data_IF_520884578015
#
_entry.id   IF_520884578015
#
_cell.length_a   1.000
_cell.length_b   1.000
_cell.length_c   1.000
_cell.angle_alpha   90.00
_cell.angle_beta   90.00
_cell.angle_gamma   90.00
#
_symmetry.space_group_name_H-M   'P 1'
#
loop_
_entity.id
_entity.type
_entity.pdbx_description
1 polymer ?
#
# COMPACT_ATOMS: atom_id res chain seq x y z
N UNK A 1 7.14 17.99 19.31
CA UNK A 1 6.92 17.21 18.03
C UNK A 1 5.90 18.34 17.09
N UNK A 2 6.00 18.63 15.94
CA UNK A 2 5.40 19.56 15.13
C UNK A 2 4.02 19.48 15.29
N UNK A 3 3.73 20.52 15.03
CA UNK A 3 1.81 19.80 14.31
C UNK A 3 1.60 18.91 13.13
N UNK A 4 2.11 19.10 12.33
CA UNK A 4 2.66 18.00 11.00
C UNK A 4 2.87 16.56 11.83
N UNK A 5 3.77 16.64 12.46
CA UNK A 5 4.19 15.33 12.61
C UNK A 5 3.71 14.63 13.56
N UNK A 6 2.91 15.19 14.09
CA UNK A 6 1.23 14.65 14.63
C UNK A 6 0.22 13.98 13.96
N UNK A 7 -0.20 15.27 12.86
CA UNK A 7 -1.35 14.69 11.86
C UNK A 7 -0.34 13.62 11.33
N UNK A 8 0.90 13.39 10.73
CA UNK A 8 1.40 11.95 10.21
C UNK A 8 1.19 11.18 11.26
N UNK A 9 1.16 11.01 12.35
CA UNK A 9 1.39 9.96 13.32
C UNK A 9 -0.26 9.58 13.37
N UNK A 10 -1.56 9.78 13.15
CA UNK A 10 -2.63 9.54 13.07
C UNK A 10 -2.75 9.54 11.46
N UNK A 11 -2.39 10.05 11.02
CA UNK A 11 -3.34 9.76 9.56
C UNK A 11 -2.75 8.71 8.97
N UNK A 12 -1.33 8.22 9.14
CA UNK A 12 -0.68 7.05 8.76
C UNK A 12 -1.12 6.02 9.10
N UNK A 13 -1.33 5.84 10.28
CA UNK A 13 -2.30 4.02 10.68
C UNK A 13 -3.45 4.56 10.47
N UNK A 14 -4.41 5.57 10.07
CA UNK A 14 -5.49 5.59 10.07
C UNK A 14 -5.74 4.83 8.51
N UNK A 15 -4.67 5.72 7.63
CA UNK A 15 -4.25 4.76 6.22
C UNK A 15 -4.05 3.97 6.03
N UNK A 16 -3.01 3.00 6.34
CA UNK A 16 -2.84 1.39 6.59
C UNK A 16 -4.37 0.86 6.86
N UNK A 17 -4.57 1.56 8.14
CA UNK A 17 -6.03 0.51 8.21
C UNK A 17 -7.16 0.64 7.11
N UNK A 18 -7.48 1.49 6.62
CA UNK A 18 -8.15 1.71 5.74
C UNK A 18 -7.84 0.85 4.12
N UNK A 19 -6.60 0.87 3.77
CA UNK A 19 -6.02 0.24 3.00
C UNK A 19 -6.16 -1.04 3.24
N UNK A 20 -5.47 -1.36 4.40
CA UNK A 20 -5.69 -3.00 4.86
C UNK A 20 -7.06 -3.49 5.02
N UNK A 21 -8.02 -2.83 5.42
CA UNK A 21 -9.50 -3.28 5.05
C UNK A 21 -9.97 -3.47 3.51
N UNK A 22 -9.40 -2.81 2.83
CA UNK A 22 -9.96 -2.70 1.00
C UNK A 22 -9.40 -4.00 0.72
N UNK A 23 -7.68 -4.05 1.07
CA UNK A 23 -7.15 -5.23 0.68
C UNK A 23 -7.60 -6.69 0.98
N UNK A 24 -8.21 -6.56 2.37
CA UNK A 24 -8.88 -7.74 3.41
C UNK A 24 -10.21 -8.02 2.29
N UNK A 25 -11.22 -6.88 2.03
CA UNK A 25 -12.18 -7.04 1.06
C UNK A 25 -11.34 -7.86 -0.65
N UNK A 26 -10.85 -7.27 -0.59
CA UNK A 26 -10.33 -7.94 -1.81
C UNK A 26 -9.84 -9.73 -2.03
N UNK A 27 -9.23 -9.52 -1.30
CA UNK A 27 -8.67 -11.03 -0.57
C UNK A 27 -10.09 -11.67 -0.48
N UNK A 28 -10.89 -11.16 0.08
CA UNK A 28 -12.20 -12.03 0.36
C UNK A 28 -13.20 -12.40 -0.60
N UNK A 29 -12.98 -11.51 -1.82
CA UNK A 29 -13.85 -11.63 -3.11
C UNK A 29 -12.87 -12.55 -3.91
N UNK A 30 -11.32 -13.18 -3.68
CA UNK A 30 -11.35 -14.16 -4.45
C UNK A 30 -11.46 -15.08 -3.48
N UNK A 31 -11.53 -15.18 -2.09
CA UNK A 31 -12.20 -16.70 -1.76
C UNK A 31 -13.26 -16.77 -1.72
N UNK A 32 -14.48 -16.22 -2.33
CA UNK A 32 -15.70 -16.37 -2.93
C UNK A 32 -15.94 -16.88 -4.29
N UNK A 33 -15.09 -16.24 -5.40
CA UNK A 33 -14.97 -16.16 -6.48
C UNK A 33 -13.97 -16.84 -7.38
N UNK A 34 -12.40 -17.57 -6.38
CA UNK A 34 -11.81 -18.03 -6.90
C UNK A 34 -10.75 -17.66 -8.31
N UNK A 35 -10.86 -16.44 -8.50
CA UNK A 35 -10.56 -16.06 -9.61
C UNK A 35 -9.17 -14.80 -9.16
N UNK A 36 -8.17 -15.69 -9.93
CA UNK A 36 -6.56 -15.37 -9.70
C UNK A 36 -5.92 -14.20 -9.85
N UNK A 37 -6.65 -13.44 -10.94
CA UNK A 37 -6.28 -11.64 -10.94
C UNK A 37 -6.38 -10.98 -9.44
N UNK A 38 -7.67 -11.63 -8.60
CA UNK A 38 -7.75 -11.07 -7.07
C UNK A 38 -6.92 -11.20 -6.54
N UNK A 39 -5.81 -12.44 -6.13
CA UNK A 39 -4.78 -12.01 -5.27
C UNK A 39 -3.76 -11.07 -5.79
N UNK A 40 -3.70 -11.17 -7.07
CA UNK A 40 -2.46 -9.98 -7.94
C UNK A 40 -3.00 -8.96 -7.72
N UNK A 41 -4.04 -8.73 -7.79
CA UNK A 41 -5.01 -7.18 -7.17
C UNK A 41 -4.47 -7.12 -6.06
N UNK A 42 -5.24 -7.70 -4.97
CA UNK A 42 -4.84 -7.53 -3.94
C UNK A 42 -3.35 -7.38 -3.33
N UNK A 43 -2.66 -8.28 -4.00
CA UNK A 43 -0.91 -8.15 -3.84
C UNK A 43 -1.21 -6.71 -3.80
N UNK A 44 -1.14 -6.13 -5.30
CA UNK A 44 -0.71 -4.27 -6.10
C UNK A 44 -1.08 -3.61 -5.02
N UNK A 45 -2.57 -3.66 -4.49
CA UNK A 45 -2.84 -2.55 -3.17
C UNK A 45 -1.79 -2.67 -2.25
N UNK A 46 -1.89 -3.95 -1.67
CA UNK A 46 -0.73 -3.99 -0.36
C UNK A 46 0.39 -3.11 -0.90
N UNK A 47 1.64 -3.68 -1.93
CA UNK A 47 2.43 -2.96 -2.55
C UNK A 47 2.24 -1.21 -2.41
N UNK A 48 0.95 -0.64 -3.04
CA UNK A 48 0.42 0.55 -3.03
C UNK A 48 0.37 1.26 -1.62
N UNK A 49 -0.08 0.54 -0.65
CA UNK A 49 -0.51 1.14 0.28
C UNK A 49 0.49 1.25 1.24
N UNK A 50 1.44 0.32 1.49
CA UNK A 50 2.67 -0.22 2.31
C UNK A 50 3.36 1.10 1.50
N UNK A 51 3.71 1.14 0.18
CA UNK A 51 4.52 1.86 -0.50
C UNK A 51 4.65 3.18 -0.30
N UNK A 52 3.44 3.67 -0.19
CA UNK A 52 3.01 4.92 0.08
C UNK A 52 2.90 5.74 1.75
N UNK A 53 2.72 4.54 2.47
CA UNK A 53 3.30 5.16 4.24
C UNK A 53 4.24 4.79 4.24
N UNK A 54 5.53 4.27 3.40
CA UNK A 54 6.93 4.59 4.15
C UNK A 54 7.87 5.54 3.76
N UNK A 55 7.07 6.54 2.59
CA UNK A 55 8.40 7.76 2.33
C UNK A 55 7.65 8.31 3.78
N UNK A 56 6.01 8.73 4.31
CA UNK A 56 5.88 9.53 5.24
C UNK A 56 6.38 9.23 6.93
N UNK A 57 6.21 7.67 6.98
CA UNK A 57 7.35 6.85 8.24
C UNK A 57 8.58 7.53 8.47
N UNK A 58 9.71 7.54 7.20
CA UNK A 58 10.81 7.91 6.97
C UNK A 58 11.19 9.02 7.28
N UNK A 59 10.03 10.16 6.98
CA UNK A 59 10.07 11.68 6.83
C UNK A 59 9.48 12.23 8.68
N UNK A 60 8.61 11.13 9.24
CA UNK A 60 8.29 11.39 10.92
C UNK A 60 8.97 11.03 11.88
N UNK A 61 9.59 9.56 11.53
CA UNK A 61 10.71 9.34 12.41
C UNK A 61 12.20 9.52 12.09
N UNK A 62 12.41 10.12 11.10
CA UNK A 62 14.21 10.61 10.84
C UNK A 62 14.46 9.64 10.44
N UNK A 63 14.59 8.20 9.52
CA UNK A 63 15.33 7.37 9.70
C UNK A 63 16.18 7.05 8.58
N UNK A 64 15.96 7.18 7.48
CA UNK A 64 16.81 7.46 5.99
C UNK A 64 15.90 7.86 4.97
N UNK A 65 16.54 8.23 3.80
CA UNK A 65 16.24 8.51 2.55
C UNK A 65 16.11 7.43 1.28
N UNK A 66 17.09 6.19 2.47
CA UNK A 66 16.56 4.67 1.26
C UNK A 66 14.98 4.14 1.28
N UNK A 67 14.57 4.87 2.48
CA UNK A 67 13.09 4.41 2.69
C UNK A 67 11.62 4.92 1.57
N UNK A 68 12.15 5.98 0.96
CA UNK A 68 11.62 6.84 0.27
C UNK A 68 12.07 5.97 -1.18
N UNK A 69 13.34 6.04 -1.45
CA UNK A 69 13.34 5.18 -2.78
C UNK A 69 12.82 3.36 -2.72
N UNK A 70 12.66 2.54 -1.52
CA UNK A 70 11.97 1.32 -1.55
C UNK A 70 10.46 1.98 -1.42
N UNK A 71 9.78 2.98 -1.17
CA UNK A 71 8.61 2.93 -1.10
C UNK A 71 7.79 3.37 -2.38
N UNK A 72 8.89 4.46 -3.15
CA UNK A 72 8.46 4.85 -4.88
C UNK A 72 8.63 3.30 -5.33
N UNK A 73 9.52 2.43 -5.19
CA UNK A 73 10.05 0.76 -6.25
C UNK A 73 8.38 0.06 -5.80
N UNK A 74 8.36 0.32 -4.33
CA UNK A 74 6.84 -0.73 -3.84
C UNK A 74 5.59 0.02 -4.61
N UNK A 75 5.59 1.44 -4.85
CA UNK A 75 4.41 1.32 -5.49
C UNK A 75 4.46 1.42 -7.44
N UNK A 76 5.37 1.51 -7.86
CA UNK A 76 5.76 0.98 -9.32
C UNK A 76 5.63 -0.38 -9.16
N UNK A 77 5.76 -1.34 -7.84
CA UNK A 77 5.32 -2.76 -8.32
C UNK A 77 4.09 -3.08 -8.11
N UNK A 78 3.15 -2.28 -7.09
CA UNK A 78 1.74 -2.42 -7.17
C UNK A 78 1.52 -2.08 -8.37
N UNK A 79 1.56 -1.01 -8.53
CA UNK A 79 0.87 -0.16 -10.22
C UNK A 79 0.91 -1.06 -11.11
N UNK A 80 2.77 -1.65 -11.49
CA UNK A 80 2.45 -2.59 -12.18
C UNK A 80 1.62 -4.44 -11.72
N UNK A 81 1.47 -4.50 -10.95
CA UNK A 81 0.60 -5.73 -10.22
C UNK A 81 -0.90 -5.60 -10.48
N UNK A 82 -0.86 -4.66 -10.25
CA UNK A 82 -2.81 -4.19 -10.59
C UNK A 82 -3.17 -3.91 -12.17
N UNK A 83 -2.17 -3.30 -13.05
CA UNK A 83 -2.55 -3.16 -14.14
C UNK A 83 -2.01 -4.23 -14.94
N UNK A 84 -1.13 -5.45 -14.75
CA UNK A 84 -1.14 -6.50 -15.57
C UNK A 84 -2.35 -7.65 -14.80
N UNK A 85 -3.29 -8.00 -13.64
CA UNK A 85 -4.03 -7.99 -13.03
C UNK A 85 -5.36 -7.58 -13.81
N UNK A 86 -5.48 -6.28 -14.44
CA UNK A 86 -6.56 -5.84 -14.97
C UNK A 86 -6.59 -6.05 -17.03
N UNK A 87 -5.04 -5.86 -17.07
CA UNK A 87 -5.37 -6.10 -18.85
C UNK A 87 -5.01 -7.52 -19.19
N UNK A 88 -4.65 -8.71 -18.15
CA UNK A 88 -4.10 -9.94 -19.11
C UNK A 88 -5.42 -10.89 -17.99
N UNK A 89 -6.50 -10.18 -17.69
CA UNK A 89 -7.26 -11.37 -17.58
C UNK A 89 -8.97 -10.63 -18.37
#
# INVERSE_FOLDING_TARGET
>A
MNFLQTFLFILTPAFLLLGGALILQVYNAYLRTKQRFLILLSLGFFALVVGGALPVLAYALAISEILYIAGILLQICGIAAIYYSTVRE
#
